data_IF_572665391035
#
_entry.id   IF_572665391035
#
_cell.length_a   1.000
_cell.length_b   1.000
_cell.length_c   1.000
_cell.angle_alpha   90.00
_cell.angle_beta   90.00
_cell.angle_gamma   90.00
#
_symmetry.space_group_name_H-M   'P 1'
#
loop_
_entity.id
_entity.type
_entity.pdbx_description
1 polymer ?
#
# COMPACT_ATOMS: atom_id res chain seq x y z
N UNK A 1 32.69 -4.12 8.49
CA UNK A 1 31.54 -4.16 8.37
C UNK A 1 30.55 -4.02 9.37
N UNK A 2 29.51 -2.65 9.85
CA UNK A 2 28.87 -3.33 10.29
C UNK A 2 27.37 -4.14 10.23
N UNK A 3 27.08 -4.86 10.71
CA UNK A 3 25.94 -5.44 10.85
C UNK A 3 24.96 -5.27 11.82
N UNK A 4 23.84 -5.26 11.26
CA UNK A 4 22.84 -5.28 13.34
C UNK A 4 21.56 -6.68 12.46
N UNK A 5 21.91 -7.69 13.80
CA UNK A 5 20.58 -8.86 13.42
C UNK A 5 19.87 -8.74 14.76
N UNK A 6 18.29 -9.31 14.07
CA UNK A 6 17.28 -8.79 15.37
C UNK A 6 16.36 -9.94 14.88
N UNK A 7 16.17 -10.90 16.03
CA UNK A 7 15.14 -12.05 16.16
C UNK A 7 14.46 -11.85 17.55
N UNK A 8 12.86 -12.16 17.39
CA UNK A 8 12.36 -12.27 18.45
C UNK A 8 10.81 -12.57 17.69
N UNK A 9 9.79 -12.46 18.74
CA UNK A 9 8.05 -13.07 18.52
C UNK A 9 8.12 -11.46 17.59
N UNK A 10 7.22 -11.52 16.17
CA UNK A 10 6.33 -10.97 15.92
C UNK A 10 4.78 -10.75 16.51
N UNK A 11 4.22 -9.45 16.57
CA UNK A 11 2.63 -9.73 16.86
C UNK A 11 1.82 -8.07 16.21
N UNK A 12 0.93 -8.59 15.81
CA UNK A 12 -0.22 -7.42 15.04
C UNK A 12 0.15 -6.44 16.54
N UNK A 13 -0.14 -4.87 15.62
CA UNK A 13 -0.17 -4.15 15.92
C UNK A 13 -1.86 -3.50 16.26
N UNK A 14 -2.13 -2.67 17.12
CA UNK A 14 -3.63 -2.29 17.00
C UNK A 14 -4.34 -1.77 15.99
N UNK A 15 -5.31 -2.82 15.61
CA UNK A 15 -6.36 -1.78 14.49
C UNK A 15 -6.14 -0.42 13.63
N UNK A 16 -6.14 0.37 15.30
CA UNK A 16 -6.41 2.01 15.63
C UNK A 16 -5.08 2.63 14.56
N UNK A 17 -3.82 1.54 15.47
CA UNK A 17 -2.61 1.97 14.73
C UNK A 17 -2.19 1.51 13.56
N UNK A 18 -2.78 0.72 13.04
CA UNK A 18 -3.09 0.48 11.58
C UNK A 18 -3.26 1.40 10.98
N UNK A 19 -4.54 1.39 11.41
CA UNK A 19 -5.46 2.99 10.46
C UNK A 19 -4.70 4.11 10.62
N UNK A 20 -4.35 4.86 11.23
CA UNK A 20 -3.50 6.05 11.75
C UNK A 20 -2.49 5.46 10.93
N UNK A 21 -1.33 4.67 10.58
CA UNK A 21 -0.59 4.73 9.53
C UNK A 21 -0.91 4.80 8.51
N UNK A 22 -1.81 4.01 7.88
CA UNK A 22 -2.39 3.91 6.54
C UNK A 22 -3.02 4.95 5.93
N UNK A 23 -3.35 5.72 7.14
CA UNK A 23 -4.01 7.08 6.71
C UNK A 23 -3.10 7.98 6.66
N UNK A 24 -1.59 7.89 6.55
CA UNK A 24 -0.26 8.92 7.19
C UNK A 24 -0.06 8.47 5.58
N UNK A 25 -0.05 7.54 4.97
CA UNK A 25 0.93 7.61 3.76
C UNK A 25 0.20 7.64 2.30
N UNK A 26 1.41 8.44 1.13
CA UNK A 26 0.34 8.98 0.41
C UNK A 26 -0.64 7.76 -0.51
N UNK A 27 -1.35 9.15 -1.26
CA UNK A 27 -2.42 8.76 -1.81
C UNK A 27 -2.39 7.69 -2.58
N UNK A 28 -1.53 7.50 -3.41
CA UNK A 28 -0.88 6.18 -4.25
C UNK A 28 -0.60 5.13 -3.50
N UNK A 29 0.30 5.55 -2.31
CA UNK A 29 0.74 3.91 -1.66
C UNK A 29 -0.62 3.33 -1.29
N UNK A 30 -1.66 4.13 -0.42
CA UNK A 30 -2.94 3.95 0.07
C UNK A 30 -3.81 2.88 -0.76
N UNK A 31 -3.70 3.26 -2.80
CA UNK A 31 -4.10 2.71 -3.70
C UNK A 31 -3.75 1.49 -3.85
N UNK A 32 -2.30 1.61 -4.13
CA UNK A 32 -1.39 0.39 -4.48
C UNK A 32 -1.84 -1.02 -3.57
N UNK A 33 -2.19 -0.52 -2.59
CA UNK A 33 -2.50 -1.38 -1.33
C UNK A 33 -3.46 -2.18 -1.45
N UNK A 34 -4.72 -1.50 -1.97
CA UNK A 34 -6.28 -1.56 -2.37
C UNK A 34 -6.12 -2.37 -3.70
N UNK A 35 -5.10 -2.01 -4.14
CA UNK A 35 -5.21 -2.60 -6.09
C UNK A 35 -4.54 -3.88 -6.54
N UNK A 36 -3.57 -3.99 -5.07
CA UNK A 36 -2.91 -5.48 -5.16
C UNK A 36 -2.98 -6.68 -4.31
N UNK A 37 -3.86 -7.43 -4.67
CA UNK A 37 -3.84 -8.46 -3.53
C UNK A 37 -2.32 -9.32 -3.53
N UNK A 38 -1.88 -8.94 -2.47
CA UNK A 38 -0.41 -9.03 -2.25
C UNK A 38 -0.05 -10.72 -2.41
N UNK A 39 0.93 -10.99 -3.17
CA UNK A 39 1.82 -12.24 -3.82
C UNK A 39 0.69 -13.44 -4.80
N UNK A 40 -0.84 -12.66 -4.57
CA UNK A 40 -1.52 -13.72 -5.54
C UNK A 40 -1.17 -13.14 -7.07
N UNK A 41 -0.94 -14.83 -7.95
CA UNK A 41 -0.82 -14.48 -9.66
C UNK A 41 -1.35 -13.84 -10.17
N UNK A 42 -0.18 -13.07 -11.17
CA UNK A 42 -1.15 -11.89 -12.01
C UNK A 42 -1.10 -12.44 -13.24
N UNK A 43 -1.78 -12.52 -14.26
CA UNK A 43 -2.18 -12.77 -15.50
C UNK A 43 -1.09 -12.12 -16.88
N UNK A 44 -0.97 -10.66 -16.46
CA UNK A 44 -0.08 -9.49 -16.71
C UNK A 44 0.32 -8.58 -15.91
N UNK A 45 0.83 -7.73 -16.24
CA UNK A 45 1.11 -6.24 -16.16
C UNK A 45 0.15 -5.69 -16.16
N UNK A 46 -0.85 -5.52 -16.95
CA UNK A 46 -2.07 -4.32 -17.06
C UNK A 46 -3.38 -4.92 -16.37
N UNK A 47 -3.16 -6.26 -15.91
CA UNK A 47 -4.14 -6.27 -14.72
C UNK A 47 -4.24 -5.59 -13.70
N UNK A 48 -2.73 -5.73 -13.18
CA UNK A 48 -2.68 -4.62 -11.75
C UNK A 48 -2.70 -2.96 -12.30
N UNK A 49 -2.40 -2.59 -13.23
CA UNK A 49 -2.45 -1.24 -13.48
C UNK A 49 -4.20 -0.97 -13.75
N UNK A 50 -4.67 -1.84 -14.45
CA UNK A 50 -6.24 -1.73 -14.15
C UNK A 50 -7.03 -1.54 -13.18
N UNK A 51 -6.71 -2.48 -12.34
CA UNK A 51 -7.00 -2.71 -10.64
C UNK A 51 -6.84 -1.37 -9.76
N UNK A 52 -5.56 -0.52 -10.58
CA UNK A 52 -4.97 0.64 -9.65
C UNK A 52 -5.77 1.90 -10.13
N UNK A 53 -6.40 1.63 -11.75
CA UNK A 53 -7.54 3.20 -11.91
C UNK A 53 -8.54 2.87 -11.65
N UNK A 54 -8.97 1.39 -11.13
CA UNK A 54 -10.65 1.07 -10.65
C UNK A 54 -10.73 2.03 -9.09
N UNK A 55 -9.48 2.40 -8.46
CA UNK A 55 -9.73 3.21 -7.61
C UNK A 55 -9.57 4.45 -8.05
N UNK A 56 -10.79 5.56 -7.40
CA UNK A 56 -10.48 6.89 -7.78
C UNK A 56 -9.31 7.61 -7.06
N UNK A 57 -8.53 8.56 -7.67
CA UNK A 57 -7.60 9.54 -6.91
C UNK A 57 -8.42 10.68 -6.31
N UNK A 58 -8.64 11.36 -5.33
CA UNK A 58 -8.96 12.47 -4.94
C UNK A 58 -8.14 14.14 -5.68
N UNK A 59 -7.40 13.60 -6.77
CA UNK A 59 -6.52 14.76 -7.16
C UNK A 59 -7.86 15.06 -8.29
N UNK A 60 -8.64 16.28 -7.68
CA UNK A 60 -9.30 16.98 -8.13
C UNK A 60 -7.91 18.27 -8.57
N UNK A 61 -7.95 17.89 -9.81
CA UNK A 61 -7.02 19.33 -10.72
C UNK A 61 -7.37 20.69 -9.56
N UNK A 62 -6.19 20.70 -9.01
CA UNK A 62 -5.30 21.74 -9.28
C UNK A 62 -4.60 22.59 -10.98
N UNK A 63 -5.57 22.70 -11.14
CA UNK A 63 -5.11 23.44 -12.28
C UNK A 63 -5.24 24.72 -11.63
N UNK A 64 -3.77 25.57 -11.60
CA UNK A 64 -3.28 27.03 -12.27
C UNK A 64 -1.89 27.42 -11.54
#
# INVERSE_FOLDING_TARGET
LKQVKIEGDAKLVADKDADEYFNSRLENSRIGTWASDQSSELNSREELENSFQTYPSHEVHLVN
#
